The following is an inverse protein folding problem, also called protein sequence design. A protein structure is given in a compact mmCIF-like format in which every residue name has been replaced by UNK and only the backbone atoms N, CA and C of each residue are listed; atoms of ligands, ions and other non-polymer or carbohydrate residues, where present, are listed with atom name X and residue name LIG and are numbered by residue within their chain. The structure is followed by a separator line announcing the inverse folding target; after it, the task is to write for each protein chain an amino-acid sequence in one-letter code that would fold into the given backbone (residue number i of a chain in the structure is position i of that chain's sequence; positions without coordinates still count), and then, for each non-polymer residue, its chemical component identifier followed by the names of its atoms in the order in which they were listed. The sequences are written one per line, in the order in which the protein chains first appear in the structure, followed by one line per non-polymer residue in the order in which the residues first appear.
data_IF_354982816090
#
_entry.id   IF_354982816090
#
_cell.length_a   1.000
_cell.length_b   1.000
_cell.length_c   1.000
_cell.angle_alpha   90.00
_cell.angle_beta   90.00
_cell.angle_gamma   90.00
#
_symmetry.space_group_name_H-M   'P 1'
#
loop_
_entity.id
_entity.type
_entity.pdbx_description
1 polymer ?
#
# COMPACT_ATOMS: atom_id res chain seq x y z
N UNK A 1 -5.53 -5.43 -4.48
CA UNK A 1 -6.12 -4.19 -3.97
C UNK A 1 -7.73 -4.46 -3.78
N UNK A 2 -8.50 -3.85 -2.75
CA UNK A 2 -10.27 -4.32 -2.34
C UNK A 2 -10.51 -3.20 -2.56
N UNK A 3 -11.93 -3.15 -2.80
CA UNK A 3 -13.21 -2.05 -2.35
C UNK A 3 -13.95 -2.65 -1.47
N UNK A 4 -13.82 -1.46 0.12
CA UNK A 4 -14.38 -1.79 1.00
C UNK A 4 -15.01 -0.26 1.67
N UNK A 5 -16.47 -0.31 1.78
CA UNK A 5 -17.24 1.24 2.06
C UNK A 5 -17.08 1.90 0.71
N UNK A 6 -17.03 1.71 -0.24
CA UNK A 6 -16.87 2.81 -1.00
C UNK A 6 -15.33 3.87 -1.49
N UNK A 7 -14.25 2.79 -0.32
CA UNK A 7 -12.92 3.39 -0.52
C UNK A 7 -11.87 1.78 -0.80
N UNK A 8 -10.95 2.53 -1.70
CA UNK A 8 -9.78 1.47 -2.05
C UNK A 8 -8.68 0.82 -1.19
N UNK A 9 -8.79 -0.14 -0.84
CA UNK A 9 -7.25 -0.80 0.24
C UNK A 9 -6.27 -0.83 -1.17
N UNK A 10 -4.96 -0.55 -0.86
CA UNK A 10 -4.13 -0.98 -1.23
C UNK A 10 -2.66 -1.20 -0.34
N UNK A 11 -2.45 -2.44 -0.07
CA UNK A 11 -1.32 -3.11 0.56
C UNK A 11 -0.07 -3.34 -0.26
N UNK A 12 1.01 -2.99 0.40
CA UNK A 12 2.11 -3.73 -0.61
C UNK A 12 2.34 -2.62 -1.77
N UNK A 13 2.73 -3.60 -2.82
CA UNK A 13 3.20 -3.32 -4.14
C UNK A 13 5.14 -3.37 -4.50
N UNK A 14 5.55 -3.15 -5.61
CA UNK A 14 6.71 -3.13 -6.28
C UNK A 14 7.22 -1.28 -6.38
N UNK A 15 8.38 -1.33 -5.42
CA UNK A 15 8.74 0.07 -5.69
C UNK A 15 10.44 -0.25 -6.75
N UNK A 16 10.96 1.24 -7.53
CA UNK A 16 12.09 0.44 -8.37
C UNK A 16 13.05 0.98 -7.15
N UNK A 17 14.15 0.43 -7.33
CA UNK A 17 15.56 0.51 -6.90
C UNK A 17 16.82 1.10 -7.98
N UNK A 18 17.69 1.50 -7.35
CA UNK A 18 18.50 2.30 -8.38
C UNK A 18 19.53 0.99 -8.27
N UNK A 19 19.92 1.07 -9.87
CA UNK A 19 20.56 -0.62 -10.63
C UNK A 19 22.76 -0.38 -9.41
N UNK A 20 22.64 -1.20 -9.10
CA UNK A 20 22.23 -2.88 -9.34
C UNK A 20 21.55 -3.22 -8.30
N UNK A 21 20.75 -2.37 -7.25
CA UNK A 21 19.86 -2.81 -6.25
C UNK A 21 18.38 -3.79 -7.04
N UNK A 22 17.70 -4.85 -6.55
CA UNK A 22 16.63 -5.44 -6.62
C UNK A 22 15.54 -4.40 -6.41
N UNK A 23 14.25 -4.53 -7.47
CA UNK A 23 13.34 -3.53 -6.85
C UNK A 23 12.53 -3.89 -5.17
N UNK A 24 12.39 -3.15 -4.57
CA UNK A 24 11.44 -3.22 -2.90
C UNK A 24 10.41 -3.42 -3.41
N UNK A 25 9.90 -4.81 -2.22
CA UNK A 25 8.46 -4.34 -2.22
C UNK A 25 8.21 -3.52 -0.97
N UNK A 26 7.06 -3.14 -0.71
CA UNK A 26 6.39 -2.71 0.34
C UNK A 26 5.65 -3.10 0.93
N UNK A 27 5.43 -3.17 2.38
CA UNK A 27 4.11 -3.43 3.57
C UNK A 27 3.57 -2.35 3.83
N UNK A 28 3.49 -1.41 3.05
CA UNK A 28 2.53 -0.29 3.46
C UNK A 28 1.40 -0.29 3.04
N UNK A 29 0.62 0.46 3.94
CA UNK A 29 -1.10 0.01 3.32
C UNK A 29 -1.67 1.74 2.87
N UNK A 30 -2.49 2.28 1.61
CA UNK A 30 -2.99 3.18 1.73
C UNK A 30 -4.50 2.70 0.86
N UNK A 31 -5.28 4.35 1.32
CA UNK A 31 -6.19 4.10 1.07
C UNK A 31 -6.72 5.54 0.09
N UNK A 32 -7.52 5.11 -0.93
CA UNK A 32 -8.07 6.22 -1.48
C UNK A 32 -9.54 6.37 -1.32
N UNK A 33 -9.77 7.76 -0.98
CA UNK A 33 -11.03 8.21 -0.95
C UNK A 33 -11.73 8.56 -1.80
N UNK A 34 -12.89 7.89 -2.78
CA UNK A 34 -13.15 8.76 -3.76
C UNK A 34 -14.15 9.67 -4.11
N UNK A 35 -14.36 10.12 -2.98
CA UNK A 35 -15.53 11.48 -2.58
C UNK A 35 -14.77 12.23 -1.94
N UNK A 36 -13.18 12.17 -1.83
CA UNK A 36 -12.92 13.47 -0.96
C UNK A 36 -11.38 13.67 -2.35
N UNK A 37 -11.05 12.32 -3.22
CA UNK A 37 -10.34 12.54 -4.22
C UNK A 37 -9.07 12.85 -3.76
N UNK A 38 -8.54 11.50 -2.47
CA UNK A 38 -7.46 12.20 -1.35
C UNK A 38 -7.07 10.18 -1.22
N UNK A 39 -5.65 10.28 -1.11
CA UNK A 39 -5.06 9.01 -0.84
C UNK A 39 -4.51 9.58 0.91
N UNK A 40 -4.57 8.45 1.43
CA UNK A 40 -3.95 8.36 3.12
C UNK A 40 -3.50 7.07 3.86
N UNK A 41 -2.87 7.00 4.68
CA UNK A 41 -2.50 5.81 5.27
C UNK A 41 -2.73 5.99 6.74
N UNK A 42 -3.80 5.04 7.11
CA UNK A 42 -4.50 4.81 7.84
C UNK A 42 -3.08 4.66 9.23
N UNK A 43 -4.01 4.75 10.61
CA UNK A 43 -3.08 4.65 11.96
C UNK A 43 -3.05 2.87 11.67
N UNK A 44 -2.62 1.92 11.61
CA UNK A 44 -2.44 0.81 11.85
C UNK A 44 -1.76 0.00 12.97
N UNK A 45 -2.17 -0.76 13.77
CA UNK A 45 -1.71 -2.01 15.22
C UNK A 45 -1.69 -3.04 14.93
N UNK A 46 -1.22 -3.59 15.61
CA UNK A 46 -0.28 -5.10 15.41
C UNK A 46 0.85 -5.13 14.91
N UNK A 47 1.16 -6.71 14.86
CA UNK A 47 2.38 -7.39 13.90
C UNK A 47 1.65 -6.16 12.37
N UNK A 48 2.83 -5.72 12.00
CA UNK A 48 3.27 -6.09 10.47
C UNK A 48 3.76 -6.85 9.75
N UNK A 49 2.95 -7.36 8.41
CA UNK A 49 3.07 -8.20 7.62
C UNK A 49 4.16 -8.04 6.87
N UNK A 50 5.05 -9.30 5.90
CA UNK A 50 6.43 -9.17 5.69
C UNK A 50 5.70 -8.08 4.55
N UNK A 51 6.35 -7.37 3.92
CA UNK A 51 6.24 -6.74 2.53
C UNK A 51 6.13 -7.73 1.65
N UNK A 52 5.18 -7.43 0.72
CA UNK A 52 4.64 -8.39 -0.58
C UNK A 52 4.20 -7.52 -1.61
N UNK A 53 4.40 -7.88 -2.97
CA UNK A 53 3.77 -7.77 -4.23
C UNK A 53 3.23 -9.18 -4.65
N UNK A 54 2.04 -8.77 -5.74
CA UNK A 54 1.30 -9.76 -6.13
C UNK A 54 -0.33 -9.03 -6.60
#
# INVERSE_FOLDING_TARGET
CSMFRGELFVFGGVFPRPHPEPDGCSDSIYIFNPEMAIWYQPIVNGEKPAPRSG
#
